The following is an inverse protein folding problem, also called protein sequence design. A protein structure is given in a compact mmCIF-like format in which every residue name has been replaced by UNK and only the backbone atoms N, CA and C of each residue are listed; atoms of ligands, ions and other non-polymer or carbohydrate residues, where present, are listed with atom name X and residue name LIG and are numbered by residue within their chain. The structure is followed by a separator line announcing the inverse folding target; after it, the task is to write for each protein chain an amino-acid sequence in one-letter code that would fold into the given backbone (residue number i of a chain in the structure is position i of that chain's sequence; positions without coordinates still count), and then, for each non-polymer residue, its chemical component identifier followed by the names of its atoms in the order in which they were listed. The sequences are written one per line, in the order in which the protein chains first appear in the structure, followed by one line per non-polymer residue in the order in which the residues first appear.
data_IF_799316264259
#
_entry.id   IF_799316264259
#
_cell.length_a   1.000
_cell.length_b   1.000
_cell.length_c   1.000
_cell.angle_alpha   90.00
_cell.angle_beta   90.00
_cell.angle_gamma   90.00
#
_symmetry.space_group_name_H-M   'P 1'
#
loop_
_entity.id
_entity.type
_entity.pdbx_description
1 polymer ?
2 non-polymer ?
3 non-polymer ?
4 water ?
#
# COMPACT_ATOMS: atom_id res chain seq x y z
N UNK A 4 0.67 9.77 21.20
CA UNK A 4 1.55 10.73 20.47
C UNK A 4 1.11 10.84 19.00
N UNK A 5 1.00 9.70 18.32
CA UNK A 5 0.56 9.67 16.91
C UNK A 5 -0.96 9.56 16.86
N UNK A 6 -1.63 10.52 17.49
CA UNK A 6 -3.06 10.42 17.76
C UNK A 6 -3.95 10.50 16.50
N UNK A 7 -3.37 10.84 15.34
CA UNK A 7 -4.12 10.89 14.09
C UNK A 7 -4.40 9.52 13.50
N UNK A 8 -3.73 8.49 14.03
CA UNK A 8 -3.87 7.12 13.54
C UNK A 8 -5.26 6.56 13.80
N UNK A 9 -5.81 6.91 14.97
CA UNK A 9 -7.09 6.37 15.44
C UNK A 9 -8.23 6.38 14.44
N UNK A 10 -8.46 7.51 13.79
CA UNK A 10 -9.60 7.58 12.89
C UNK A 10 -9.40 6.65 11.68
N UNK A 11 -8.19 6.63 11.13
CA UNK A 11 -7.90 5.76 9.97
C UNK A 11 -8.03 4.29 10.35
N UNK A 12 -7.47 3.93 11.49
CA UNK A 12 -7.59 2.56 12.03
C UNK A 12 -9.06 2.16 12.22
N UNK A 13 -9.89 3.09 12.68
CA UNK A 13 -11.32 2.82 12.91
C UNK A 13 -12.07 2.58 11.60
N UNK A 14 -11.70 3.29 10.54
CA UNK A 14 -12.32 3.04 9.24
C UNK A 14 -11.94 1.65 8.72
N UNK A 15 -10.68 1.26 8.90
CA UNK A 15 -10.27 -0.09 8.47
C UNK A 15 -11.07 -1.13 9.23
N UNK A 16 -11.20 -0.92 10.55
CA UNK A 16 -11.84 -1.91 11.42
C UNK A 16 -13.28 -2.21 11.01
N UNK A 17 -13.97 -1.21 10.47
CA UNK A 17 -15.35 -1.35 9.97
C UNK A 17 -15.43 -2.45 8.90
N UNK A 18 -14.47 -2.45 7.98
CA UNK A 18 -14.45 -3.48 6.92
C UNK A 18 -14.02 -4.82 7.51
N UNK A 19 -13.02 -4.81 8.39
CA UNK A 19 -12.53 -6.03 9.03
C UNK A 19 -13.64 -6.72 9.82
N UNK A 20 -14.60 -5.95 10.35
CA UNK A 20 -15.66 -6.53 11.17
C UNK A 20 -16.86 -7.03 10.34
N UNK A 21 -16.84 -6.72 9.05
CA UNK A 21 -17.94 -7.07 8.14
C UNK A 21 -17.71 -8.44 7.50
N UNK A 22 -18.77 -9.26 7.46
CA UNK A 22 -18.74 -10.57 6.83
C UNK A 22 -20.10 -10.85 6.17
N UNK A 23 -20.45 -10.06 5.14
CA UNK A 23 -21.80 -10.16 4.58
C UNK A 23 -22.06 -11.48 3.90
N UNK A 24 -21.00 -12.12 3.39
CA UNK A 24 -21.15 -13.43 2.75
C UNK A 24 -21.13 -14.58 3.76
N UNK A 25 -21.02 -14.24 5.05
CA UNK A 25 -20.92 -15.23 6.13
C UNK A 25 -19.92 -16.32 5.75
N UNK A 26 -18.76 -15.85 5.31
CA UNK A 26 -17.72 -16.71 4.70
C UNK A 26 -16.59 -17.07 5.65
N UNK A 27 -16.61 -16.54 6.87
CA UNK A 27 -15.45 -16.71 7.77
C UNK A 27 -14.98 -18.15 7.87
N UNK A 28 -15.88 -19.05 8.26
CA UNK A 28 -15.48 -20.44 8.49
C UNK A 28 -15.07 -21.14 7.21
N UNK A 29 -15.62 -20.67 6.07
CA UNK A 29 -15.29 -21.21 4.77
C UNK A 29 -13.91 -20.76 4.28
N UNK A 30 -13.62 -19.47 4.34
CA UNK A 30 -12.31 -19.00 3.93
C UNK A 30 -11.16 -19.63 4.75
N UNK A 31 -11.42 -19.92 6.02
CA UNK A 31 -10.40 -20.56 6.87
C UNK A 31 -9.98 -21.93 6.35
N UNK A 32 -10.79 -22.54 5.49
CA UNK A 32 -10.47 -23.85 4.93
C UNK A 32 -9.55 -23.77 3.70
N UNK A 33 -9.38 -22.57 3.17
CA UNK A 33 -8.56 -22.37 1.97
C UNK A 33 -7.08 -22.82 2.06
N UNK A 34 -6.34 -22.43 3.12
CA UNK A 34 -4.95 -22.90 3.28
C UNK A 34 -4.77 -24.40 3.10
N UNK A 35 -5.64 -25.20 3.69
CA UNK A 35 -5.54 -26.67 3.57
C UNK A 35 -5.68 -27.12 2.11
N UNK A 36 -6.66 -26.55 1.42
CA UNK A 36 -6.86 -26.88 -0.01
C UNK A 36 -5.67 -26.42 -0.85
N UNK A 37 -5.10 -25.26 -0.54
CA UNK A 37 -3.89 -24.81 -1.22
C UNK A 37 -2.71 -25.77 -1.02
N UNK A 38 -2.52 -26.20 0.22
CA UNK A 38 -1.48 -27.17 0.53
C UNK A 38 -1.66 -28.45 -0.29
N UNK A 39 -2.92 -28.88 -0.42
CA UNK A 39 -3.27 -30.07 -1.19
C UNK A 39 -3.29 -29.86 -2.71
N UNK A 40 -3.03 -28.62 -3.14
CA UNK A 40 -3.14 -28.22 -4.58
C UNK A 40 -4.45 -28.75 -5.18
N UNK A 41 -5.53 -28.58 -4.42
CA UNK A 41 -6.85 -29.14 -4.73
C UNK A 41 -7.71 -28.12 -5.44
N UNK A 42 -7.50 -27.97 -6.74
CA UNK A 42 -8.17 -26.95 -7.55
C UNK A 42 -9.69 -27.18 -7.55
N UNK A 43 -10.16 -28.41 -7.83
CA UNK A 43 -11.61 -28.58 -7.77
C UNK A 43 -12.22 -28.22 -6.43
N UNK A 44 -11.52 -28.58 -5.34
CA UNK A 44 -11.95 -28.26 -3.99
C UNK A 44 -12.00 -26.76 -3.72
N UNK A 45 -11.01 -26.02 -4.24
CA UNK A 45 -10.93 -24.56 -4.09
C UNK A 45 -12.14 -23.91 -4.77
N UNK A 46 -12.41 -24.33 -6.00
CA UNK A 46 -13.56 -23.83 -6.72
C UNK A 46 -14.88 -24.17 -6.00
N UNK A 47 -15.02 -25.43 -5.59
CA UNK A 47 -16.16 -25.87 -4.77
C UNK A 47 -16.42 -25.04 -3.52
N UNK A 48 -15.33 -24.75 -2.78
CA UNK A 48 -15.40 -23.95 -1.55
C UNK A 48 -15.88 -22.54 -1.85
N UNK A 49 -15.32 -21.92 -2.90
CA UNK A 49 -15.78 -20.60 -3.32
C UNK A 49 -17.26 -20.61 -3.65
N UNK A 50 -17.70 -21.63 -4.40
CA UNK A 50 -19.09 -21.68 -4.83
C UNK A 50 -20.06 -21.90 -3.67
N UNK A 51 -19.54 -22.35 -2.52
CA UNK A 51 -20.34 -22.43 -1.30
C UNK A 51 -20.86 -21.08 -0.82
N UNK A 52 -20.14 -19.99 -1.14
CA UNK A 52 -20.54 -18.66 -0.67
C UNK A 52 -20.63 -17.57 -1.76
N UNK A 53 -20.15 -17.85 -2.96
CA UNK A 53 -20.19 -16.83 -4.01
C UNK A 53 -21.64 -16.45 -4.39
N UNK A 54 -21.98 -15.15 -4.34
CA UNK A 54 -23.35 -14.72 -4.72
C UNK A 54 -23.64 -15.12 -6.18
N UNK A 55 -24.86 -15.59 -6.45
CA UNK A 55 -25.27 -15.97 -7.82
C UNK A 55 -26.46 -15.15 -8.33
N UNK A 56 -27.03 -14.32 -7.46
CA UNK A 56 -28.25 -13.59 -7.77
C UNK A 56 -28.02 -12.08 -7.80
N UNK A 57 -26.76 -11.68 -7.88
CA UNK A 57 -26.41 -10.27 -7.82
C UNK A 57 -26.22 -9.83 -6.39
N UNK A 58 -25.65 -8.64 -6.20
CA UNK A 58 -25.34 -8.10 -4.88
C UNK A 58 -26.58 -7.61 -4.15
N UNK A 59 -26.71 -7.94 -2.84
CA UNK A 59 -27.79 -7.40 -2.01
C UNK A 59 -27.89 -5.88 -2.14
N UNK A 60 -29.10 -5.38 -2.34
CA UNK A 60 -29.31 -3.97 -2.67
C UNK A 60 -28.94 -3.04 -1.53
N UNK A 61 -28.99 -3.56 -0.31
CA UNK A 61 -28.69 -2.80 0.91
C UNK A 61 -27.22 -2.56 1.21
N UNK A 62 -26.33 -3.29 0.53
CA UNK A 62 -24.88 -3.18 0.78
C UNK A 62 -24.35 -1.80 0.49
N UNK A 63 -23.41 -1.36 1.32
CA UNK A 63 -22.65 -0.15 1.06
C UNK A 63 -21.21 -0.53 0.73
N UNK A 64 -20.32 0.47 0.79
CA UNK A 64 -18.90 0.24 0.58
C UNK A 64 -18.35 -0.88 1.47
N UNK A 65 -18.69 -0.84 2.76
CA UNK A 65 -18.09 -1.77 3.74
C UNK A 65 -18.38 -3.21 3.32
N UNK A 66 -19.66 -3.50 3.03
CA UNK A 66 -20.06 -4.84 2.67
C UNK A 66 -19.41 -5.28 1.35
N UNK A 67 -19.41 -4.40 0.35
CA UNK A 67 -18.84 -4.76 -0.95
C UNK A 67 -17.32 -5.03 -0.82
N UNK A 68 -16.63 -4.22 -0.03
CA UNK A 68 -15.19 -4.40 0.18
C UNK A 68 -14.93 -5.72 0.92
N UNK A 69 -15.76 -6.02 1.92
CA UNK A 69 -15.64 -7.28 2.71
C UNK A 69 -15.90 -8.50 1.81
N UNK A 70 -16.91 -8.38 0.93
CA UNK A 70 -17.17 -9.47 -0.02
C UNK A 70 -15.97 -9.69 -0.96
N UNK A 71 -15.40 -8.59 -1.47
CA UNK A 71 -14.23 -8.69 -2.35
C UNK A 71 -13.04 -9.35 -1.63
N UNK A 72 -12.81 -8.99 -0.37
CA UNK A 72 -11.76 -9.62 0.44
C UNK A 72 -11.91 -11.14 0.42
N UNK A 73 -13.11 -11.60 0.76
CA UNK A 73 -13.34 -13.04 0.96
C UNK A 73 -13.33 -13.85 -0.33
N UNK A 74 -13.93 -13.30 -1.39
CA UNK A 74 -13.78 -13.90 -2.72
C UNK A 74 -12.32 -13.82 -3.18
N UNK A 75 -11.68 -12.70 -2.82
CA UNK A 75 -10.35 -12.35 -3.28
C UNK A 75 -9.26 -13.37 -2.99
N UNK A 76 -9.27 -13.98 -1.80
CA UNK A 76 -8.25 -15.00 -1.51
C UNK A 76 -8.30 -16.19 -2.46
N UNK A 77 -9.48 -16.45 -3.02
CA UNK A 77 -9.63 -17.55 -3.97
C UNK A 77 -9.04 -17.21 -5.33
N UNK A 78 -9.00 -15.91 -5.64
CA UNK A 78 -8.43 -15.41 -6.91
C UNK A 78 -6.93 -15.65 -6.99
N UNK A 79 -6.16 -15.15 -6.02
CA UNK A 79 -4.72 -15.38 -6.04
C UNK A 79 -4.44 -16.88 -5.88
N UNK A 80 -5.29 -17.57 -5.14
CA UNK A 80 -5.13 -19.03 -4.97
C UNK A 80 -5.23 -19.78 -6.30
N UNK A 81 -6.31 -19.56 -7.02
CA UNK A 81 -6.50 -20.24 -8.31
C UNK A 81 -5.37 -19.94 -9.27
N UNK A 82 -4.94 -18.69 -9.33
CA UNK A 82 -3.82 -18.32 -10.21
C UNK A 82 -2.51 -18.98 -9.79
N UNK A 83 -2.34 -19.16 -8.49
CA UNK A 83 -1.13 -19.82 -7.97
C UNK A 83 -0.99 -21.25 -8.52
N UNK A 84 -2.11 -21.93 -8.73
CA UNK A 84 -2.10 -23.31 -9.25
C UNK A 84 -2.20 -23.33 -10.77
N UNK A 85 -2.03 -22.17 -11.38
CA UNK A 85 -1.96 -22.05 -12.85
C UNK A 85 -3.25 -21.74 -13.60
N UNK A 86 -4.28 -21.30 -12.88
CA UNK A 86 -5.60 -21.11 -13.50
C UNK A 86 -6.12 -19.69 -13.40
N UNK A 87 -6.68 -19.16 -14.49
CA UNK A 87 -7.37 -17.87 -14.45
C UNK A 87 -8.72 -18.06 -13.74
N UNK A 88 -8.92 -17.39 -12.59
CA UNK A 88 -10.17 -17.61 -11.84
C UNK A 88 -11.44 -17.35 -12.66
N UNK A 89 -11.43 -16.30 -13.47
CA UNK A 89 -12.56 -16.02 -14.37
C UNK A 89 -12.89 -17.16 -15.32
N UNK A 90 -11.87 -17.93 -15.73
CA UNK A 90 -12.08 -19.02 -16.70
C UNK A 90 -12.58 -20.33 -16.09
N UNK A 91 -12.27 -20.55 -14.82
CA UNK A 91 -12.65 -21.81 -14.17
C UNK A 91 -13.83 -21.69 -13.20
N UNK A 92 -14.29 -20.45 -12.94
CA UNK A 92 -15.39 -20.25 -12.02
C UNK A 92 -16.52 -19.53 -12.73
N UNK A 93 -17.54 -20.29 -13.17
CA UNK A 93 -18.69 -19.72 -13.86
C UNK A 93 -19.36 -18.65 -13.01
N UNK A 94 -19.64 -17.50 -13.61
CA UNK A 94 -20.37 -16.42 -12.93
C UNK A 94 -19.53 -15.56 -12.00
N UNK A 95 -18.24 -15.86 -11.87
CA UNK A 95 -17.38 -15.09 -10.98
C UNK A 95 -17.11 -13.69 -11.53
N UNK A 96 -16.82 -13.60 -12.83
CA UNK A 96 -16.40 -12.33 -13.40
C UNK A 96 -17.43 -11.20 -13.18
N UNK A 97 -18.72 -11.44 -13.49
CA UNK A 97 -19.73 -10.42 -13.25
C UNK A 97 -19.80 -9.91 -11.79
N UNK A 98 -19.60 -10.82 -10.83
CA UNK A 98 -19.55 -10.43 -9.43
C UNK A 98 -18.35 -9.53 -9.16
N UNK A 99 -17.16 -9.93 -9.62
CA UNK A 99 -15.98 -9.08 -9.41
C UNK A 99 -16.18 -7.66 -9.98
N UNK A 100 -16.77 -7.59 -11.17
CA UNK A 100 -17.00 -6.28 -11.82
C UNK A 100 -18.02 -5.43 -11.06
N UNK A 101 -19.04 -6.09 -10.52
CA UNK A 101 -20.06 -5.44 -9.71
C UNK A 101 -19.46 -4.92 -8.39
N UNK A 102 -18.55 -5.70 -7.81
CA UNK A 102 -17.93 -5.29 -6.57
C UNK A 102 -16.97 -4.12 -6.82
N UNK A 103 -16.31 -4.14 -7.97
CA UNK A 103 -15.40 -3.06 -8.39
C UNK A 103 -16.17 -1.75 -8.51
N UNK A 104 -17.35 -1.82 -9.11
CA UNK A 104 -18.23 -0.66 -9.26
C UNK A 104 -18.64 -0.11 -7.89
N UNK A 105 -19.07 -1.01 -7.01
CA UNK A 105 -19.53 -0.67 -5.65
C UNK A 105 -18.45 -0.03 -4.78
N UNK A 106 -17.18 -0.36 -5.05
CA UNK A 106 -16.09 0.12 -4.21
C UNK A 106 -15.18 1.17 -4.89
N UNK A 107 -15.33 1.33 -6.19
CA UNK A 107 -14.42 2.19 -6.99
C UNK A 107 -12.96 1.73 -6.87
N UNK A 108 -12.76 0.42 -6.92
CA UNK A 108 -11.44 -0.23 -6.80
C UNK A 108 -11.38 -1.31 -7.88
N UNK A 109 -10.19 -1.91 -8.10
CA UNK A 109 -10.10 -2.96 -9.14
C UNK A 109 -10.99 -4.17 -8.87
N UNK A 110 -11.30 -4.96 -9.91
CA UNK A 110 -12.12 -6.16 -9.72
C UNK A 110 -11.31 -7.37 -9.23
N UNK A 111 -10.48 -7.14 -8.22
CA UNK A 111 -9.87 -8.21 -7.46
C UNK A 111 -9.44 -7.68 -6.09
N UNK A 112 -8.80 -8.55 -5.32
CA UNK A 112 -8.32 -8.21 -3.98
C UNK A 112 -7.06 -7.34 -4.10
N UNK A 113 -6.97 -6.35 -3.21
CA UNK A 113 -5.81 -5.47 -3.14
C UNK A 113 -5.18 -5.62 -1.78
N UNK A 114 -4.04 -4.97 -1.60
CA UNK A 114 -3.37 -4.93 -0.31
C UNK A 114 -4.33 -4.57 0.82
N UNK A 115 -5.22 -3.59 0.56
CA UNK A 115 -6.16 -3.15 1.60
C UNK A 115 -6.99 -4.33 2.07
N UNK A 116 -7.54 -5.10 1.13
CA UNK A 116 -8.44 -6.20 1.48
C UNK A 116 -7.74 -7.26 2.34
N UNK A 117 -6.47 -7.52 2.03
CA UNK A 117 -5.77 -8.65 2.65
C UNK A 117 -5.09 -8.26 3.97
N UNK A 118 -4.98 -6.95 4.22
CA UNK A 118 -4.30 -6.48 5.43
C UNK A 118 -5.26 -5.79 6.40
N UNK A 119 -5.42 -4.48 6.25
CA UNK A 119 -6.15 -3.67 7.25
C UNK A 119 -7.66 -3.94 7.25
N UNK A 120 -8.19 -4.44 6.13
CA UNK A 120 -9.61 -4.82 6.06
C UNK A 120 -9.86 -6.30 6.40
N UNK A 121 -8.82 -6.98 6.86
CA UNK A 121 -8.88 -8.40 7.13
C UNK A 121 -8.82 -8.51 8.67
N UNK A 122 -9.77 -9.23 9.29
CA UNK A 122 -9.74 -9.30 10.77
C UNK A 122 -8.46 -9.94 11.28
N UNK A 123 -8.12 -9.64 12.52
CA UNK A 123 -6.85 -10.04 13.13
C UNK A 123 -6.88 -11.36 13.90
N UNK A 124 -8.06 -11.78 14.37
CA UNK A 124 -8.16 -12.98 15.20
C UNK A 124 -7.76 -14.24 14.46
N UNK A 125 -7.14 -15.18 15.18
CA UNK A 125 -6.80 -16.49 14.62
C UNK A 125 -8.02 -17.21 14.01
N UNK A 126 -9.19 -17.02 14.60
CA UNK A 126 -10.37 -17.71 14.08
C UNK A 126 -11.11 -16.90 13.00
N UNK A 127 -10.47 -15.84 12.52
CA UNK A 127 -11.13 -14.96 11.54
C UNK A 127 -10.21 -14.47 10.42
N UNK A 128 -8.92 -14.34 10.71
CA UNK A 128 -7.96 -13.80 9.72
C UNK A 128 -7.90 -14.70 8.48
N UNK A 129 -8.20 -14.10 7.33
CA UNK A 129 -8.14 -14.76 6.02
C UNK A 129 -6.67 -14.82 5.59
N UNK A 130 -6.31 -15.88 4.87
CA UNK A 130 -4.91 -16.15 4.51
C UNK A 130 -4.85 -17.12 3.32
N UNK A 131 -3.96 -16.84 2.36
CA UNK A 131 -3.71 -17.78 1.26
C UNK A 131 -3.15 -19.09 1.80
N UNK A 132 -2.16 -19.01 2.70
CA UNK A 132 -1.33 -20.18 3.02
C UNK A 132 -1.44 -20.71 4.43
N UNK A 133 -1.96 -19.90 5.35
CA UNK A 133 -1.98 -20.27 6.76
C UNK A 133 -0.61 -20.23 7.42
N UNK A 134 0.42 -19.77 6.68
CA UNK A 134 1.79 -19.77 7.19
C UNK A 134 2.04 -18.62 8.15
N UNK A 135 2.88 -18.85 9.18
CA UNK A 135 3.23 -17.75 10.09
C UNK A 135 3.87 -16.57 9.34
N UNK A 136 4.69 -16.85 8.35
CA UNK A 136 5.35 -15.81 7.60
C UNK A 136 4.35 -14.88 6.89
N UNK A 137 3.23 -15.45 6.44
CA UNK A 137 2.19 -14.64 5.81
C UNK A 137 1.54 -13.73 6.86
N UNK A 138 1.26 -14.28 8.04
CA UNK A 138 0.72 -13.48 9.12
C UNK A 138 1.66 -12.34 9.50
N UNK A 139 2.97 -12.62 9.54
CA UNK A 139 3.97 -11.60 9.86
C UNK A 139 4.01 -10.53 8.81
N UNK A 140 3.87 -10.91 7.54
CA UNK A 140 3.85 -9.95 6.44
C UNK A 140 2.63 -9.02 6.59
N UNK A 141 1.48 -9.61 6.89
CA UNK A 141 0.27 -8.79 7.14
C UNK A 141 0.49 -7.80 8.28
N UNK A 142 1.07 -8.28 9.38
CA UNK A 142 1.33 -7.41 10.53
C UNK A 142 2.26 -6.25 10.16
N UNK A 143 3.26 -6.54 9.33
CA UNK A 143 4.22 -5.52 8.92
C UNK A 143 3.50 -4.38 8.23
N UNK A 144 2.49 -4.70 7.41
CA UNK A 144 1.70 -3.64 6.77
C UNK A 144 0.76 -2.91 7.76
N UNK A 145 0.11 -3.67 8.63
CA UNK A 145 -0.73 -3.11 9.69
C UNK A 145 -0.02 -2.11 10.60
N UNK A 146 1.28 -2.31 10.84
CA UNK A 146 2.07 -1.39 11.66
C UNK A 146 2.02 0.05 11.14
N UNK A 147 2.04 0.20 9.82
CA UNK A 147 2.23 1.51 9.19
C UNK A 147 1.10 2.09 8.30
N UNK A 148 0.14 1.28 7.86
CA UNK A 148 -0.86 1.77 6.91
C UNK A 148 -1.61 2.98 7.46
N UNK A 149 -2.13 2.88 8.69
CA UNK A 149 -2.91 4.01 9.23
C UNK A 149 -2.03 5.23 9.47
N UNK A 150 -0.82 5.01 9.98
CA UNK A 150 0.17 6.10 10.10
C UNK A 150 0.49 6.77 8.76
N UNK A 151 0.61 5.94 7.72
CA UNK A 151 0.91 6.45 6.37
C UNK A 151 -0.25 7.30 5.85
N UNK A 152 -1.48 6.87 6.13
CA UNK A 152 -2.64 7.66 5.71
C UNK A 152 -2.66 9.02 6.41
N UNK A 153 -2.32 9.02 7.69
CA UNK A 153 -2.19 10.27 8.43
C UNK A 153 -1.12 11.14 7.80
N UNK A 154 0.00 10.51 7.45
CA UNK A 154 1.12 11.19 6.84
C UNK A 154 0.77 11.85 5.49
N UNK A 155 -0.08 11.21 4.68
CA UNK A 155 -0.56 11.80 3.42
C UNK A 155 -1.35 13.07 3.74
N UNK A 156 -2.25 12.98 4.73
CA UNK A 156 -3.02 14.15 5.17
C UNK A 156 -2.09 15.30 5.59
N UNK A 157 -1.08 14.95 6.39
CA UNK A 157 -0.13 15.96 6.88
C UNK A 157 0.66 16.61 5.76
N UNK A 158 1.05 15.81 4.77
CA UNK A 158 1.83 16.31 3.63
C UNK A 158 1.01 17.31 2.82
N UNK A 159 -0.26 16.98 2.59
CA UNK A 159 -1.17 17.86 1.84
C UNK A 159 -1.36 19.17 2.62
N UNK A 160 -1.48 19.07 3.94
CA UNK A 160 -1.58 20.27 4.79
C UNK A 160 -0.30 21.10 4.74
N UNK A 161 0.85 20.44 4.82
CA UNK A 161 2.15 21.11 4.73
C UNK A 161 2.38 21.81 3.39
N UNK A 162 1.81 21.26 2.32
CA UNK A 162 1.91 21.85 0.98
C UNK A 162 1.46 23.32 0.94
N UNK A 163 0.41 23.65 1.69
CA UNK A 163 -0.10 25.04 1.76
C UNK A 163 0.55 25.91 2.85
N UNK A 164 1.48 25.34 3.62
CA UNK A 164 2.19 26.08 4.66
C UNK A 164 3.50 26.69 4.12
N UNK A 165 3.62 28.01 4.21
CA UNK A 165 4.83 28.68 3.75
C UNK A 165 6.03 28.32 4.60
N UNK A 166 7.21 28.25 3.98
CA UNK A 166 8.46 28.07 4.72
C UNK A 166 8.66 29.25 5.69
N UNK A 167 8.03 30.39 5.37
CA UNK A 167 8.05 31.57 6.24
C UNK A 167 7.17 31.41 7.48
N UNK A 168 6.21 30.48 7.44
CA UNK A 168 5.28 30.24 8.55
C UNK A 168 5.95 29.58 9.76
N UNK A 169 5.52 29.95 10.98
CA UNK A 169 6.08 29.32 12.20
C UNK A 169 5.75 27.83 12.36
N UNK A 170 4.72 27.35 11.66
CA UNK A 170 4.29 25.96 11.73
C UNK A 170 5.10 25.00 10.86
N UNK A 171 5.82 25.53 9.87
CA UNK A 171 6.43 24.67 8.86
C UNK A 171 7.30 23.57 9.47
N UNK A 172 8.24 23.96 10.32
CA UNK A 172 9.15 23.01 10.95
C UNK A 172 8.42 22.03 11.87
N UNK A 173 7.46 22.54 12.63
CA UNK A 173 6.67 21.71 13.54
C UNK A 173 5.84 20.66 12.80
N UNK A 174 5.21 21.07 11.69
CA UNK A 174 4.43 20.17 10.86
C UNK A 174 5.32 19.12 10.21
N UNK A 175 6.49 19.55 9.71
CA UNK A 175 7.46 18.64 9.12
C UNK A 175 7.96 17.62 10.13
N UNK A 176 8.19 18.08 11.36
CA UNK A 176 8.59 17.18 12.46
C UNK A 176 7.49 16.16 12.76
N UNK A 177 6.25 16.60 12.73
CA UNK A 177 5.09 15.71 12.92
C UNK A 177 4.98 14.69 11.78
N UNK A 178 5.15 15.15 10.54
CA UNK A 178 5.18 14.24 9.38
C UNK A 178 6.27 13.18 9.53
N UNK A 179 7.47 13.61 9.93
CA UNK A 179 8.58 12.69 10.17
C UNK A 179 8.15 11.59 11.13
N UNK A 180 7.46 11.97 12.20
CA UNK A 180 7.08 11.03 13.27
C UNK A 180 6.15 9.92 12.76
N UNK A 181 5.20 10.28 11.90
CA UNK A 181 4.28 9.30 11.29
C UNK A 181 4.99 8.41 10.29
N UNK A 182 5.90 8.99 9.51
CA UNK A 182 6.65 8.22 8.53
C UNK A 182 7.61 7.21 9.18
N UNK A 183 7.97 7.46 10.44
CA UNK A 183 8.80 6.52 11.19
C UNK A 183 8.18 5.11 11.25
N UNK A 184 6.85 5.05 11.16
CA UNK A 184 6.16 3.76 11.16
C UNK A 184 6.56 2.87 9.97
N UNK A 185 6.86 3.46 8.82
CA UNK A 185 7.33 2.69 7.66
C UNK A 185 8.66 2.00 7.99
N UNK A 186 9.53 2.73 8.68
CA UNK A 186 10.78 2.15 9.18
C UNK A 186 10.50 0.98 10.10
N UNK A 187 9.57 1.17 11.03
CA UNK A 187 9.20 0.11 11.99
C UNK A 187 8.73 -1.16 11.26
N UNK A 188 7.99 -0.97 10.16
CA UNK A 188 7.49 -2.08 9.35
C UNK A 188 8.62 -2.92 8.77
N UNK A 189 9.64 -2.26 8.22
CA UNK A 189 10.76 -2.98 7.59
C UNK A 189 11.61 -3.69 8.66
N UNK A 190 11.85 -3.04 9.79
CA UNK A 190 12.52 -3.69 10.94
C UNK A 190 11.77 -4.97 11.34
N UNK A 191 10.44 -4.90 11.40
CA UNK A 191 9.59 -6.04 11.76
C UNK A 191 9.74 -7.16 10.74
N UNK A 192 9.62 -6.80 9.47
CA UNK A 192 9.72 -7.74 8.36
C UNK A 192 11.07 -8.43 8.35
N UNK A 193 12.14 -7.68 8.63
CA UNK A 193 13.49 -8.25 8.62
C UNK A 193 13.61 -9.28 9.72
N UNK A 194 12.96 -9.00 10.84
CA UNK A 194 13.07 -9.87 12.02
C UNK A 194 12.26 -11.17 11.92
N UNK A 195 11.06 -11.07 11.36
CA UNK A 195 10.08 -12.15 11.48
C UNK A 195 9.75 -12.91 10.21
N UNK A 196 10.00 -12.31 9.04
CA UNK A 196 9.66 -12.99 7.79
C UNK A 196 10.88 -13.70 7.22
N UNK A 197 10.75 -15.02 7.03
CA UNK A 197 11.78 -15.82 6.35
C UNK A 197 11.82 -15.50 4.87
N UNK A 198 13.00 -15.11 4.35
CA UNK A 198 13.11 -14.84 2.93
C UNK A 198 12.84 -16.09 2.08
N UNK A 199 13.27 -17.27 2.54
CA UNK A 199 13.00 -18.52 1.83
C UNK A 199 11.47 -18.78 1.74
N UNK A 200 10.77 -18.57 2.86
CA UNK A 200 9.35 -18.84 2.90
C UNK A 200 8.61 -17.82 2.05
N UNK A 201 9.00 -16.54 2.15
CA UNK A 201 8.37 -15.53 1.30
C UNK A 201 8.49 -15.91 -0.17
N UNK A 202 9.72 -16.14 -0.61
CA UNK A 202 9.99 -16.35 -2.01
C UNK A 202 9.36 -17.64 -2.54
N UNK A 203 9.49 -18.73 -1.78
CA UNK A 203 9.05 -20.03 -2.22
C UNK A 203 7.55 -20.29 -2.01
N UNK A 204 6.98 -19.75 -0.93
CA UNK A 204 5.65 -20.15 -0.49
C UNK A 204 4.57 -19.08 -0.61
N UNK A 205 4.95 -17.80 -0.44
CA UNK A 205 3.98 -16.71 -0.46
C UNK A 205 3.91 -16.01 -1.79
N UNK A 206 5.07 -15.58 -2.29
CA UNK A 206 5.15 -14.91 -3.60
C UNK A 206 4.31 -15.54 -4.74
N UNK A 207 4.27 -16.88 -4.85
CA UNK A 207 3.48 -17.47 -5.95
C UNK A 207 1.97 -17.17 -5.91
N UNK A 208 1.47 -16.67 -4.77
CA UNK A 208 0.06 -16.27 -4.64
C UNK A 208 -0.26 -14.86 -5.13
N UNK A 209 0.77 -14.14 -5.54
CA UNK A 209 0.60 -12.71 -5.86
C UNK A 209 0.71 -12.38 -7.34
N UNK A 210 0.41 -13.36 -8.20
CA UNK A 210 0.48 -13.21 -9.64
C UNK A 210 -0.71 -12.42 -10.19
N UNK A 211 -0.55 -11.73 -11.34
CA UNK A 211 -1.71 -11.05 -11.90
C UNK A 211 -2.79 -12.00 -12.41
N UNK A 212 -4.02 -11.50 -12.53
CA UNK A 212 -5.11 -12.26 -13.13
C UNK A 212 -5.78 -11.38 -14.17
N UNK A 213 -6.51 -12.00 -15.09
CA UNK A 213 -7.22 -11.27 -16.15
C UNK A 213 -8.69 -11.17 -15.78
N UNK A 214 -9.19 -9.94 -15.76
CA UNK A 214 -10.61 -9.65 -15.54
C UNK A 214 -10.99 -8.47 -16.45
N UNK A 215 -12.15 -8.57 -17.10
CA UNK A 215 -12.61 -7.49 -17.97
C UNK A 215 -11.66 -7.12 -19.10
N UNK A 216 -10.87 -8.10 -19.56
CA UNK A 216 -9.99 -7.90 -20.70
C UNK A 216 -8.73 -7.13 -20.38
N UNK A 217 -8.32 -7.13 -19.11
CA UNK A 217 -7.01 -6.59 -18.77
C UNK A 217 -6.45 -7.31 -17.55
N UNK A 218 -5.19 -7.05 -17.26
CA UNK A 218 -4.48 -7.77 -16.20
C UNK A 218 -4.44 -6.89 -14.97
N UNK A 219 -4.76 -7.49 -13.83
CA UNK A 219 -4.71 -6.81 -12.56
C UNK A 219 -3.70 -7.47 -11.65
N UNK A 220 -2.81 -6.66 -11.09
CA UNK A 220 -1.69 -7.12 -10.25
C UNK A 220 -2.17 -7.71 -8.94
N UNK A 221 -1.37 -8.61 -8.37
CA UNK A 221 -1.69 -9.18 -7.06
C UNK A 221 -1.46 -8.21 -5.90
N UNK A 222 -2.00 -8.57 -4.73
CA UNK A 222 -1.75 -7.78 -3.57
C UNK A 222 -0.25 -7.78 -3.38
N UNK A 223 0.28 -6.60 -3.18
CA UNK A 223 1.60 -6.46 -2.58
C UNK A 223 1.68 -5.14 -1.84
N UNK A 224 2.64 -5.05 -0.94
CA UNK A 224 2.88 -3.84 -0.17
C UNK A 224 3.26 -2.65 -1.07
N UNK A 225 3.72 -2.96 -2.28
CA UNK A 225 3.94 -1.94 -3.31
C UNK A 225 2.73 -1.00 -3.50
N UNK A 226 1.54 -1.52 -3.19
CA UNK A 226 0.30 -0.75 -3.34
C UNK A 226 0.03 0.27 -2.21
N UNK A 227 0.83 0.25 -1.14
CA UNK A 227 0.73 1.30 -0.12
C UNK A 227 0.85 2.68 -0.76
N UNK A 228 -0.04 3.62 -0.38
CA UNK A 228 -0.08 4.91 -1.06
C UNK A 228 1.09 5.86 -0.73
N UNK A 229 2.23 5.30 -0.34
CA UNK A 229 3.44 6.12 -0.16
C UNK A 229 3.80 6.90 -1.42
N UNK A 230 3.56 6.32 -2.59
CA UNK A 230 3.93 6.99 -3.83
C UNK A 230 3.10 8.25 -4.06
N UNK A 231 1.89 8.29 -3.50
CA UNK A 231 1.06 9.48 -3.57
C UNK A 231 1.63 10.56 -2.65
N UNK A 232 2.02 10.17 -1.44
CA UNK A 232 2.65 11.10 -0.50
C UNK A 232 3.86 11.79 -1.14
N UNK A 233 4.71 10.99 -1.78
CA UNK A 233 5.95 11.51 -2.35
C UNK A 233 5.75 12.26 -3.67
N UNK A 234 4.68 11.95 -4.39
CA UNK A 234 4.24 12.74 -5.53
C UNK A 234 4.05 14.21 -5.09
N UNK A 235 3.31 14.40 -3.99
CA UNK A 235 3.07 15.73 -3.44
C UNK A 235 4.35 16.35 -2.89
N UNK A 236 5.14 15.53 -2.20
CA UNK A 236 6.30 16.02 -1.47
C UNK A 236 7.46 16.45 -2.40
N UNK A 237 7.82 15.58 -3.34
CA UNK A 237 8.98 15.87 -4.18
C UNK A 237 8.83 15.47 -5.65
N UNK A 238 7.92 14.54 -5.94
CA UNK A 238 7.93 13.84 -7.25
C UNK A 238 7.02 14.26 -8.38
N UNK A 239 6.09 15.18 -8.11
CA UNK A 239 5.02 15.49 -9.07
C UNK A 239 5.52 15.91 -10.45
N UNK A 240 6.65 16.62 -10.48
CA UNK A 240 7.19 17.13 -11.74
C UNK A 240 8.42 16.38 -12.21
N UNK A 241 8.56 15.13 -11.77
CA UNK A 241 9.66 14.29 -12.23
C UNK A 241 9.39 13.76 -13.63
N UNK A 242 10.39 13.92 -14.50
CA UNK A 242 10.31 13.43 -15.88
C UNK A 242 10.94 12.04 -16.06
N UNK A 243 11.32 11.39 -14.95
CA UNK A 243 11.88 10.04 -14.99
C UNK A 243 10.83 9.02 -15.44
N UNK A 244 11.07 8.38 -16.58
CA UNK A 244 10.12 7.44 -17.19
C UNK A 244 9.73 6.26 -16.29
N UNK A 245 10.73 5.54 -15.76
CA UNK A 245 10.48 4.42 -14.86
C UNK A 245 9.59 4.86 -13.69
N UNK A 246 9.94 6.00 -13.07
CA UNK A 246 9.22 6.51 -11.90
C UNK A 246 7.76 6.91 -12.19
N UNK A 247 7.54 7.67 -13.27
CA UNK A 247 6.20 8.06 -13.67
C UNK A 247 5.33 6.84 -13.98
N UNK A 248 5.90 5.87 -14.70
CA UNK A 248 5.19 4.64 -15.05
C UNK A 248 4.86 3.80 -13.82
N UNK A 249 5.80 3.78 -12.87
CA UNK A 249 5.58 3.14 -11.57
C UNK A 249 4.31 3.69 -10.90
N UNK A 250 4.26 5.00 -10.74
CA UNK A 250 3.11 5.65 -10.09
C UNK A 250 1.79 5.38 -10.80
N UNK A 251 1.77 5.57 -12.12
CA UNK A 251 0.57 5.33 -12.94
C UNK A 251 0.11 3.86 -12.89
N UNK A 252 1.08 2.95 -12.76
CA UNK A 252 0.78 1.53 -12.62
C UNK A 252 -0.02 1.26 -11.35
N UNK A 253 0.40 1.85 -10.23
CA UNK A 253 -0.22 1.51 -8.94
C UNK A 253 -1.39 2.39 -8.51
N UNK A 254 -1.56 3.52 -9.20
CA UNK A 254 -2.66 4.45 -8.96
C UNK A 254 -4.05 3.79 -8.83
N UNK A 255 -4.42 2.86 -9.76
CA UNK A 255 -5.76 2.24 -9.65
C UNK A 255 -6.00 1.44 -8.36
N UNK A 256 -4.93 1.03 -7.68
CA UNK A 256 -5.04 0.13 -6.52
C UNK A 256 -5.18 0.86 -5.18
N UNK A 257 -5.01 2.19 -5.18
CA UNK A 257 -5.11 2.95 -3.91
C UNK A 257 -6.52 3.51 -3.75
N UNK A 258 -6.90 3.92 -2.53
CA UNK A 258 -8.24 4.48 -2.30
C UNK A 258 -8.53 5.67 -3.22
N UNK A 259 -9.79 5.78 -3.70
CA UNK A 259 -10.19 6.90 -4.57
C UNK A 259 -9.74 8.27 -4.05
N UNK A 260 -9.76 8.47 -2.74
CA UNK A 260 -9.33 9.75 -2.16
C UNK A 260 -7.88 10.06 -2.51
N UNK A 261 -7.02 9.05 -2.51
CA UNK A 261 -5.59 9.26 -2.81
C UNK A 261 -5.35 9.38 -4.30
N UNK A 262 -6.20 8.75 -5.10
CA UNK A 262 -6.17 8.98 -6.54
C UNK A 262 -6.52 10.44 -6.81
N UNK A 263 -7.48 10.99 -6.05
CA UNK A 263 -7.86 12.40 -6.19
C UNK A 263 -6.73 13.33 -5.72
N UNK A 264 -6.05 12.95 -4.64
CA UNK A 264 -4.88 13.72 -4.16
C UNK A 264 -3.82 13.78 -5.26
N UNK A 265 -3.52 12.61 -5.83
CA UNK A 265 -2.53 12.50 -6.89
C UNK A 265 -2.83 13.46 -8.03
N UNK A 266 -4.05 13.39 -8.57
CA UNK A 266 -4.46 14.23 -9.69
C UNK A 266 -4.34 15.72 -9.38
N UNK A 267 -4.74 16.10 -8.16
CA UNK A 267 -4.71 17.49 -7.71
C UNK A 267 -3.30 18.09 -7.78
N UNK A 268 -2.28 17.29 -7.48
CA UNK A 268 -0.90 17.77 -7.39
C UNK A 268 -0.01 17.55 -8.62
N UNK A 269 -0.54 16.87 -9.63
CA UNK A 269 0.22 16.58 -10.84
C UNK A 269 0.53 17.81 -11.71
N UNK A 270 -0.35 18.81 -11.68
CA UNK A 270 -0.17 20.04 -12.47
C UNK A 270 0.46 21.20 -11.72
N UNK A 271 1.33 20.87 -10.76
CA UNK A 271 1.99 21.87 -9.90
C UNK A 271 3.39 21.43 -9.44
N UNK A 272 4.27 22.40 -9.14
CA UNK A 272 5.52 22.07 -8.46
C UNK A 272 5.24 21.31 -7.18
N UNK A 273 6.11 20.35 -6.87
CA UNK A 273 6.01 19.64 -5.60
C UNK A 273 6.39 20.52 -4.42
N UNK A 274 6.02 20.06 -3.23
CA UNK A 274 6.24 20.81 -2.00
C UNK A 274 7.68 21.30 -1.86
N UNK A 275 8.65 20.43 -2.10
CA UNK A 275 10.04 20.86 -1.89
C UNK A 275 10.49 21.91 -2.91
N UNK A 276 9.97 21.84 -4.13
CA UNK A 276 10.29 22.81 -5.18
C UNK A 276 9.81 24.20 -4.74
N UNK A 277 8.59 24.26 -4.20
CA UNK A 277 8.05 25.51 -3.68
C UNK A 277 8.87 26.00 -2.47
N UNK A 278 9.18 25.08 -1.57
CA UNK A 278 9.92 25.44 -0.33
C UNK A 278 11.31 25.97 -0.64
N UNK A 279 11.99 25.31 -1.59
CA UNK A 279 13.32 25.78 -2.01
C UNK A 279 13.26 27.16 -2.69
N UNK A 280 12.22 27.41 -3.49
CA UNK A 280 12.04 28.75 -4.07
C UNK A 280 11.87 29.81 -2.97
N UNK A 281 11.13 29.45 -1.93
CA UNK A 281 10.86 30.34 -0.81
C UNK A 281 12.15 30.64 -0.05
N UNK A 282 12.96 29.60 0.15
CA UNK A 282 14.26 29.72 0.83
C UNK A 282 15.16 30.70 0.09
N UNK A 283 15.13 30.63 -1.24
CA UNK A 283 15.95 31.52 -2.08
C UNK A 283 15.44 32.95 -2.09
N UNK A 284 14.12 33.12 -1.97
CA UNK A 284 13.50 34.44 -1.97
C UNK A 284 13.78 35.20 -0.67
N UNK A 285 13.86 34.46 0.44
CA UNK A 285 14.16 35.03 1.76
C UNK A 285 15.67 35.11 1.98
N UNK A 286 16.38 34.02 1.66
CA UNK A 286 17.81 33.92 1.91
C UNK A 286 18.06 32.76 2.85
N UNK A 287 19.00 31.90 2.48
CA UNK A 287 19.19 30.63 3.19
C UNK A 287 19.96 30.75 4.49
N UNK A 288 20.32 31.97 4.90
CA UNK A 288 20.95 32.19 6.20
C UNK A 288 19.92 32.53 7.29
N UNK A 289 18.71 32.90 6.86
CA UNK A 289 17.60 33.16 7.78
C UNK A 289 17.34 31.93 8.66
N UNK A 290 17.48 32.07 9.98
CA UNK A 290 17.40 30.90 10.86
C UNK A 290 16.05 30.15 10.76
N UNK A 291 14.97 30.88 10.49
CA UNK A 291 13.68 30.24 10.33
C UNK A 291 13.60 29.43 9.04
N UNK A 292 14.14 29.99 7.95
CA UNK A 292 14.32 29.22 6.71
C UNK A 292 15.13 27.95 6.98
N UNK A 293 16.27 28.12 7.65
CA UNK A 293 17.15 26.99 7.98
C UNK A 293 16.44 25.94 8.85
N UNK A 294 15.66 26.40 9.83
CA UNK A 294 14.87 25.49 10.67
C UNK A 294 13.91 24.65 9.83
N UNK A 295 13.21 25.31 8.92
CA UNK A 295 12.25 24.66 8.03
C UNK A 295 12.92 23.64 7.13
N UNK A 296 14.01 24.05 6.49
CA UNK A 296 14.78 23.17 5.60
C UNK A 296 15.42 22.00 6.35
N UNK A 297 15.91 22.25 7.55
CA UNK A 297 16.47 21.19 8.38
C UNK A 297 15.38 20.15 8.72
N UNK A 298 14.20 20.65 9.11
CA UNK A 298 13.04 19.78 9.39
C UNK A 298 12.67 18.94 8.17
N UNK A 299 12.70 19.57 7.01
CA UNK A 299 12.38 18.91 5.75
C UNK A 299 13.39 17.80 5.43
N UNK A 300 14.67 18.08 5.66
CA UNK A 300 15.72 17.08 5.46
C UNK A 300 15.52 15.84 6.34
N UNK A 301 14.97 16.03 7.54
CA UNK A 301 14.65 14.90 8.43
C UNK A 301 13.55 13.99 7.87
N UNK A 302 12.59 14.58 7.16
CA UNK A 302 11.56 13.80 6.47
C UNK A 302 12.22 12.90 5.41
N UNK A 303 13.15 13.46 4.65
CA UNK A 303 13.89 12.67 3.68
C UNK A 303 14.72 11.57 4.33
N UNK A 304 15.31 11.88 5.48
CA UNK A 304 16.09 10.91 6.24
C UNK A 304 15.24 9.68 6.55
N UNK A 305 14.05 9.92 7.12
CA UNK A 305 13.18 8.82 7.52
C UNK A 305 12.65 8.04 6.29
N UNK A 306 12.38 8.73 5.19
CA UNK A 306 12.03 8.06 3.93
C UNK A 306 13.15 7.11 3.50
N UNK A 307 14.39 7.57 3.59
CA UNK A 307 15.53 6.73 3.22
C UNK A 307 15.77 5.59 4.22
N UNK A 308 15.43 5.81 5.48
CA UNK A 308 15.53 4.76 6.51
C UNK A 308 14.46 3.66 6.32
N UNK A 309 13.42 3.97 5.57
CA UNK A 309 12.52 2.93 5.05
C UNK A 309 13.15 2.27 3.79
N UNK A 310 13.45 3.12 2.81
CA UNK A 310 13.68 2.66 1.44
C UNK A 310 14.96 1.86 1.24
N UNK A 311 16.04 2.29 1.89
CA UNK A 311 17.32 1.60 1.73
C UNK A 311 17.27 0.18 2.35
N UNK A 312 16.83 0.06 3.62
CA UNK A 312 16.64 -1.26 4.23
C UNK A 312 15.59 -2.12 3.52
N UNK A 313 14.54 -1.49 2.99
CA UNK A 313 13.56 -2.26 2.21
C UNK A 313 14.22 -2.93 1.01
N UNK A 314 15.11 -2.20 0.34
CA UNK A 314 15.81 -2.75 -0.83
C UNK A 314 16.58 -3.99 -0.42
N UNK A 315 17.26 -3.91 0.72
CA UNK A 315 18.01 -5.05 1.28
C UNK A 315 17.10 -6.24 1.62
N UNK A 316 15.97 -5.94 2.26
CA UNK A 316 14.90 -6.91 2.53
C UNK A 316 14.51 -7.66 1.25
N UNK A 317 14.13 -6.89 0.23
CA UNK A 317 13.72 -7.40 -1.09
C UNK A 317 14.82 -8.23 -1.77
N UNK A 318 16.06 -7.75 -1.71
CA UNK A 318 17.18 -8.46 -2.31
C UNK A 318 17.42 -9.81 -1.63
N UNK A 319 17.31 -9.86 -0.31
CA UNK A 319 17.50 -11.09 0.47
C UNK A 319 16.47 -12.17 0.09
N UNK A 320 15.22 -11.76 -0.11
CA UNK A 320 14.17 -12.68 -0.54
C UNK A 320 14.44 -13.23 -1.94
N UNK A 321 14.74 -12.34 -2.87
CA UNK A 321 14.91 -12.70 -4.28
C UNK A 321 16.24 -13.40 -4.56
N UNK A 322 17.15 -13.36 -3.59
CA UNK A 322 18.40 -14.12 -3.62
C UNK A 322 18.13 -15.62 -3.54
N UNK A 323 17.02 -15.98 -2.88
CA UNK A 323 16.55 -17.36 -2.78
C UNK A 323 16.19 -17.89 -4.17
N UNK A 335 15.19 -12.03 -9.27
CA UNK A 335 15.87 -10.76 -8.95
C UNK A 335 14.87 -9.61 -8.79
N UNK A 336 15.20 -8.66 -7.92
CA UNK A 336 14.36 -7.49 -7.67
C UNK A 336 14.30 -6.60 -8.92
N UNK A 337 13.18 -5.91 -9.13
CA UNK A 337 13.08 -4.98 -10.27
C UNK A 337 13.98 -3.75 -10.11
N UNK A 338 14.41 -3.18 -11.24
CA UNK A 338 15.28 -2.01 -11.24
C UNK A 338 14.60 -0.81 -10.58
N UNK A 339 13.27 -0.75 -10.69
CA UNK A 339 12.47 0.31 -10.09
C UNK A 339 12.92 0.66 -8.67
N UNK A 340 13.18 -0.36 -7.85
CA UNK A 340 13.54 -0.11 -6.44
C UNK A 340 14.77 0.78 -6.31
N UNK A 341 15.89 0.37 -6.90
CA UNK A 341 17.11 1.15 -6.86
C UNK A 341 16.95 2.52 -7.53
N UNK A 342 16.21 2.54 -8.63
CA UNK A 342 15.95 3.81 -9.32
C UNK A 342 15.19 4.80 -8.43
N UNK A 343 14.16 4.32 -7.75
CA UNK A 343 13.40 5.17 -6.82
C UNK A 343 14.28 5.60 -5.64
N UNK A 344 15.10 4.69 -5.14
CA UNK A 344 16.03 5.03 -4.07
C UNK A 344 16.93 6.20 -4.49
N UNK A 345 17.49 6.10 -5.70
CA UNK A 345 18.38 7.14 -6.20
C UNK A 345 17.67 8.49 -6.33
N UNK A 346 16.41 8.46 -6.81
CA UNK A 346 15.61 9.69 -6.96
C UNK A 346 15.34 10.35 -5.61
N UNK A 347 15.17 9.51 -4.60
CA UNK A 347 14.97 9.98 -3.22
C UNK A 347 16.23 10.67 -2.70
N UNK A 348 17.39 10.04 -2.92
CA UNK A 348 18.67 10.66 -2.62
C UNK A 348 18.83 12.02 -3.30
N UNK A 349 18.46 12.09 -4.59
CA UNK A 349 18.59 13.32 -5.36
C UNK A 349 17.72 14.42 -4.77
N UNK A 350 16.50 14.05 -4.37
CA UNK A 350 15.58 15.01 -3.77
C UNK A 350 16.14 15.56 -2.46
N UNK A 351 16.63 14.66 -1.60
CA UNK A 351 17.26 15.07 -0.35
C UNK A 351 18.45 15.99 -0.61
N UNK A 352 19.25 15.66 -1.61
CA UNK A 352 20.41 16.48 -1.97
C UNK A 352 20.03 17.91 -2.32
N UNK A 353 18.87 18.10 -2.93
CA UNK A 353 18.39 19.44 -3.25
C UNK A 353 18.18 20.25 -1.97
N UNK A 354 17.60 19.61 -0.96
CA UNK A 354 17.39 20.27 0.33
C UNK A 354 18.73 20.59 0.99
N UNK A 355 19.61 19.59 1.06
CA UNK A 355 20.94 19.76 1.65
C UNK A 355 21.75 20.88 0.98
N UNK A 356 21.61 21.00 -0.36
CA UNK A 356 22.31 22.04 -1.11
C UNK A 356 21.90 23.45 -0.66
N UNK A 357 20.62 23.63 -0.34
CA UNK A 357 20.12 24.91 0.14
C UNK A 357 20.71 25.26 1.51
N UNK A 358 20.99 24.22 2.30
CA UNK A 358 21.54 24.36 3.64
C UNK A 358 23.05 24.53 3.67
N UNK A 359 23.72 24.39 2.53
CA UNK A 359 25.17 24.56 2.50
C UNK A 359 25.57 25.97 2.93
N UNK A 360 26.57 26.06 3.80
CA UNK A 360 26.95 27.35 4.42
C UNK A 360 28.17 28.04 3.82
N UNK A 361 28.66 27.51 2.71
CA UNK A 361 29.81 28.12 2.04
C UNK A 361 29.40 29.14 0.98
#
# INVERSE_FOLDING_TARGET
MERTLDRVGVFAATHAAVAASDPLQARALVLQLPGLNRNKDVPGIVGLLREFLPVRGLPSGWGFVEAAAAMRDIGFFLGSLKRHGHEPAEVVPGLEPVLLDLARATNLPPRETLLHVTVWNPTAADAQRSYTGLPDEAHLLESVRISMAALEAAIALTVELFDVSLRSPEFAQRSDELEAYLQKMVESIVYAYRFISPQVFYDELRPFYEPIRVGGQSYLGPGAVEMPLFVLEHVLWGSQSDDQTYREFKETYLPYVLPAYRAVYARFSGEPALIDRALDEARAVGTRDEHVRAGLTALERVFKVLLRFRAPHLKLAERAYEVGQSGPEIGSGGYAPSMLGELLTLTYAARSRVRAALDES
#
